data_IF_211147367412
#
_entry.id   IF_211147367412
#
_cell.length_a   1.000
_cell.length_b   1.000
_cell.length_c   1.000
_cell.angle_alpha   90.00
_cell.angle_beta   90.00
_cell.angle_gamma   90.00
#
_symmetry.space_group_name_H-M   'P 1'
#
loop_
_entity.id
_entity.type
_entity.pdbx_description
1 polymer ?
#
# COMPACT_ATOMS: atom_id res chain seq x y z
N UNK A 1 19.05 -6.45 -3.90
CA UNK A 1 19.31 -7.53 -2.15
C UNK A 1 19.30 -8.64 -2.76
N UNK A 2 18.38 -9.25 -3.51
CA UNK A 2 17.92 -10.56 -3.85
C UNK A 2 19.15 -11.07 -4.84
N UNK A 3 18.98 -10.20 -6.06
CA UNK A 3 20.57 -10.66 -6.82
C UNK A 3 21.48 -10.95 -6.05
N UNK A 4 21.76 -10.10 -5.31
CA UNK A 4 23.22 -9.62 -4.65
C UNK A 4 23.24 -10.86 -3.74
N UNK A 5 22.30 -11.73 -3.32
CA UNK A 5 22.35 -12.93 -2.47
C UNK A 5 22.12 -14.07 -3.00
N UNK A 6 22.20 -14.13 -4.55
CA UNK A 6 22.50 -15.11 -5.47
C UNK A 6 21.14 -15.15 -5.84
N UNK A 7 20.58 -15.06 -5.96
CA UNK A 7 18.86 -15.99 -6.29
C UNK A 7 19.07 -15.65 -7.95
N UNK A 8 18.52 -16.74 -8.70
CA UNK A 8 18.59 -16.94 -10.04
C UNK A 8 17.79 -16.38 -10.66
N UNK A 9 16.52 -15.89 -10.13
CA UNK A 9 15.89 -14.90 -11.22
C UNK A 9 14.89 -13.68 -9.93
N UNK A 10 14.64 -12.58 -10.07
CA UNK A 10 13.69 -11.78 -9.59
C UNK A 10 12.28 -11.72 -10.20
N UNK A 11 11.48 -11.68 -9.88
CA UNK A 11 9.92 -11.32 -10.53
C UNK A 11 9.25 -10.44 -9.92
N UNK A 12 9.64 -9.06 -10.30
CA UNK A 12 8.49 -8.07 -9.92
C UNK A 12 6.73 -8.15 -9.92
N UNK A 13 5.50 -8.23 -9.74
CA UNK A 13 4.20 -8.82 -10.17
C UNK A 13 3.38 -6.97 -9.83
N UNK A 14 3.33 -6.71 -10.45
CA UNK A 14 2.43 -5.37 -10.01
C UNK A 14 0.67 -5.60 -10.55
N UNK A 15 -0.77 -5.13 -9.66
CA UNK A 15 -1.40 -5.29 -10.48
C UNK A 15 -2.21 -4.41 -11.35
N UNK A 16 -1.11 -3.13 -11.16
CA UNK A 16 -1.73 -2.06 -12.09
C UNK A 16 -1.40 -2.28 -13.20
N UNK A 17 -1.80 -1.30 -14.43
CA UNK A 17 -1.26 -1.65 -15.42
C UNK A 17 0.12 -0.73 -15.58
N UNK A 18 0.95 -1.68 -16.56
CA UNK A 18 2.42 -0.74 -16.79
C UNK A 18 2.33 0.89 -17.20
N UNK A 19 2.58 1.91 -16.09
CA UNK A 19 2.83 3.60 -16.53
C UNK A 19 3.69 3.28 -17.57
N UNK A 20 3.75 4.67 -18.62
CA UNK A 20 3.58 4.99 -19.46
C UNK A 20 5.40 5.68 -19.28
N UNK A 21 5.73 5.41 -20.25
CA UNK A 21 7.50 5.84 -20.19
C UNK A 21 7.12 7.57 -20.28
N UNK A 22 7.90 7.88 -19.51
CA UNK A 22 7.94 9.73 -19.95
C UNK A 22 6.60 10.39 -19.44
N UNK A 23 6.30 11.53 -20.17
CA UNK A 23 5.04 11.79 -20.19
C UNK A 23 3.95 11.28 -19.74
N UNK A 24 3.10 11.47 -18.85
CA UNK A 24 1.65 10.95 -18.60
C UNK A 24 0.72 12.11 -18.82
N UNK A 25 -0.14 12.09 -19.75
CA UNK A 25 -1.39 13.73 -20.05
C UNK A 25 -1.96 13.16 -18.71
N UNK A 26 -2.48 12.03 -18.03
CA UNK A 26 -3.37 12.12 -16.90
C UNK A 26 -3.27 12.46 -15.90
N UNK A 27 -1.75 12.66 -15.66
CA UNK A 27 -0.92 13.52 -14.55
C UNK A 27 -0.05 14.47 -14.65
N UNK A 28 -0.65 15.83 -15.44
CA UNK A 28 -0.29 17.23 -15.27
C UNK A 28 0.71 17.34 -14.69
N UNK A 29 1.84 18.53 -14.28
CA UNK A 29 2.42 19.22 -13.58
C UNK A 29 1.03 19.74 -13.46
N UNK A 30 0.66 20.04 -11.38
CA UNK A 30 1.51 20.14 -10.61
C UNK A 30 1.18 18.65 -10.08
N UNK A 31 0.51 17.75 -10.22
CA UNK A 31 -0.07 16.54 -9.77
C UNK A 31 1.39 15.46 -10.11
N UNK A 32 1.39 14.76 -8.81
CA UNK A 32 2.68 14.12 -9.16
C UNK A 32 2.89 12.77 -10.29
N UNK A 33 3.66 12.50 -10.60
CA UNK A 33 3.50 12.10 -12.35
C UNK A 33 3.54 10.49 -12.36
N UNK A 34 2.60 9.99 -12.60
CA UNK A 34 2.47 8.81 -12.82
C UNK A 34 3.25 7.92 -13.81
N UNK A 35 4.37 7.87 -13.61
CA UNK A 35 5.24 7.30 -15.12
C UNK A 35 6.11 6.22 -14.53
N UNK A 36 6.35 5.14 -15.82
CA UNK A 36 7.30 4.37 -15.20
C UNK A 36 8.82 4.53 -14.73
N UNK A 37 8.99 4.21 -13.48
CA UNK A 37 9.84 4.49 -12.57
C UNK A 37 10.80 3.29 -12.64
N UNK A 38 12.28 3.21 -12.95
CA UNK A 38 13.41 2.40 -13.10
C UNK A 38 14.33 3.00 -11.49
N UNK A 39 14.51 2.24 -10.74
CA UNK A 39 15.39 2.29 -9.77
C UNK A 39 16.77 1.52 -9.72
N UNK A 40 18.01 1.85 -8.95
CA UNK A 40 18.75 1.08 -8.96
C UNK A 40 18.40 -0.50 -8.91
N UNK A 41 17.90 -0.84 -7.61
CA UNK A 41 17.46 -2.28 -8.02
C UNK A 41 16.63 -2.71 -9.07
N UNK A 42 15.91 -2.23 -9.48
CA UNK A 42 15.61 -2.62 -10.78
C UNK A 42 16.77 -2.80 -11.66
N UNK A 43 17.95 -1.98 -12.23
CA UNK A 43 18.78 -2.31 -12.94
C UNK A 43 19.74 -3.37 -12.49
N UNK A 44 20.00 -4.03 -11.23
CA UNK A 44 20.84 -5.06 -10.71
C UNK A 44 20.02 -6.16 -11.44
N UNK A 45 18.89 -6.60 -12.02
CA UNK A 45 18.41 -7.28 -12.36
C UNK A 45 17.08 -7.60 -11.90
N UNK A 46 15.53 -7.40 -13.15
CA UNK A 46 14.46 -8.07 -12.57
C UNK A 46 13.60 -8.25 -13.52
N UNK A 47 12.82 -9.05 -13.42
CA UNK A 47 11.85 -9.18 -14.50
C UNK A 47 10.27 -8.51 -13.88
N UNK A 48 9.93 -7.81 -14.76
CA UNK A 48 8.39 -6.47 -14.24
C UNK A 48 7.22 -7.47 -15.04
N UNK A 49 6.48 -7.61 -14.31
CA UNK A 49 5.26 -7.70 -14.70
C UNK A 49 3.71 -7.54 -14.15
N UNK A 50 3.36 -6.91 -15.16
CA UNK A 50 1.79 -5.75 -14.89
C UNK A 50 0.27 -6.57 -14.92
N UNK A 51 -0.13 -5.76 -14.48
CA UNK A 51 -2.24 -6.23 -14.78
C UNK A 51 -2.05 -7.99 -14.60
N UNK A 52 -1.32 -8.45 -13.43
CA UNK A 52 -1.29 -9.75 -12.61
C UNK A 52 -1.81 -9.54 -10.99
N UNK A 53 -2.84 -10.33 -10.86
CA UNK A 53 -3.14 -10.20 -9.46
C UNK A 53 -2.39 -11.73 -9.01
N UNK A 54 -2.02 -11.76 -7.64
CA UNK A 54 -1.61 -13.08 -7.15
C UNK A 54 -2.96 -13.52 -6.32
N UNK A 55 -3.03 -15.07 -7.05
CA UNK A 55 -4.19 -15.62 -6.24
C UNK A 55 -4.04 -16.78 -4.92
N UNK A 56 -3.04 -17.49 -5.45
CA UNK A 56 -2.52 -18.69 -4.20
C UNK A 56 -1.00 -18.41 -4.19
N UNK A 57 -0.53 -19.58 -3.29
CA UNK A 57 0.65 -20.13 -3.21
C UNK A 57 0.37 -21.25 -3.48
N UNK A 58 1.13 -21.87 -4.53
CA UNK A 58 1.39 -23.08 -4.37
C UNK A 58 2.67 -23.47 -3.81
N UNK A 59 2.98 -24.97 -2.89
CA UNK A 59 4.06 -25.68 -2.27
C UNK A 59 3.05 -27.02 -1.99
N UNK A 60 4.71 -27.89 -1.24
CA UNK A 60 4.18 -28.89 -1.19
C UNK A 60 4.81 -29.12 0.39
N UNK A 61 4.48 -29.98 1.09
CA UNK A 61 5.07 -30.38 2.34
C UNK A 61 5.53 -28.91 3.66
N UNK A 62 4.77 -27.72 3.32
CA UNK A 62 5.39 -26.31 3.60
C UNK A 62 6.37 -25.60 3.03
N UNK A 63 7.12 -26.76 1.39
CA UNK A 63 7.81 -25.73 1.05
C UNK A 63 7.07 -25.01 -0.50
N UNK A 64 7.32 -23.40 -0.41
CA UNK A 64 6.74 -22.95 -1.64
C UNK A 64 7.10 -23.27 -2.77
N UNK A 65 6.55 -23.55 -4.24
CA UNK A 65 7.13 -23.96 -5.09
C UNK A 65 6.60 -22.87 -6.30
N UNK A 66 5.92 -22.10 -6.31
CA UNK A 66 5.25 -20.76 -6.83
C UNK A 66 3.85 -19.99 -6.22
N UNK A 67 3.78 -19.46 -7.05
CA UNK A 67 2.24 -18.32 -7.36
C UNK A 67 1.56 -18.62 -8.18
N UNK A 68 0.70 -19.06 -8.26
CA UNK A 68 -0.86 -18.58 -9.38
C UNK A 68 -0.97 -17.34 -9.27
N UNK A 69 -0.68 -16.79 -10.50
CA UNK A 69 -1.75 -15.38 -10.71
C UNK A 69 -2.57 -15.70 -11.99
N UNK A 70 -3.44 -14.63 -11.93
CA UNK A 70 -4.34 -14.05 -13.14
C UNK A 70 -4.24 -12.84 -13.53
N UNK A 71 -4.46 -12.94 -14.82
CA UNK A 71 -4.02 -11.55 -15.46
C UNK A 71 -5.84 -11.17 -15.54
N UNK A 72 -5.32 -9.38 -15.11
CA UNK A 72 -6.58 -8.80 -15.06
C UNK A 72 -6.45 -7.30 -15.84
N UNK A 73 -7.92 -6.75 -16.56
CA UNK A 73 -8.06 -6.19 -16.74
C UNK A 73 -8.41 -4.56 -15.71
N UNK A 74 -8.27 -3.35 -16.32
CA UNK A 74 -8.91 -2.18 -15.65
C UNK A 74 -10.33 -1.70 -16.42
N UNK A 75 -10.74 -1.43 -16.33
CA UNK A 75 -12.27 -0.92 -16.81
C UNK A 75 -12.48 0.15 -16.44
N UNK A 76 -12.06 1.64 -17.53
CA UNK A 76 -12.66 3.06 -16.97
C UNK A 76 -14.21 2.33 -16.28
N UNK A 77 -14.21 3.84 -15.16
CA UNK A 77 -15.85 3.95 -14.91
C UNK A 77 -16.40 5.04 -16.07
N UNK A 78 -17.92 4.85 -16.12
CA UNK A 78 -17.95 5.46 -17.18
C UNK A 78 -18.74 7.34 -16.47
N UNK A 79 -18.53 7.05 -15.18
CA UNK A 79 -19.12 8.26 -14.37
C UNK A 79 -17.58 8.93 -13.71
N UNK A 80 -16.78 9.07 -14.28
CA UNK A 80 -15.34 8.94 -14.32
C UNK A 80 -14.77 8.77 -12.52
N UNK A 81 -15.29 7.65 -11.84
CA UNK A 81 -14.98 7.00 -10.63
C UNK A 81 -13.78 6.17 -11.03
N UNK A 82 -13.27 5.46 -9.63
CA UNK A 82 -12.18 4.39 -10.08
C UNK A 82 -12.14 4.02 -10.87
N UNK A 83 -11.15 3.10 -11.90
CA UNK A 83 -11.43 2.35 -12.64
C UNK A 83 -11.89 0.93 -12.31
N UNK A 84 -13.00 -0.44 -12.56
CA UNK A 84 -12.92 -1.45 -12.14
C UNK A 84 -12.04 -2.50 -12.39
N UNK A 85 -11.22 -3.33 -11.86
CA UNK A 85 -10.71 -4.51 -11.61
C UNK A 85 -11.68 -5.79 -11.80
N UNK A 86 -11.21 -6.33 -13.20
CA UNK A 86 -11.81 -7.47 -13.97
C UNK A 86 -10.62 -9.13 -14.07
N UNK A 87 -11.18 -10.11 -13.45
CA UNK A 87 -10.21 -11.02 -13.91
C UNK A 87 -10.77 -11.65 -15.17
N UNK A 88 -9.52 -11.71 -15.91
CA UNK A 88 -9.60 -12.33 -17.91
C UNK A 88 -9.56 -13.98 -17.35
N UNK A 89 -9.42 -14.82 -16.77
CA UNK A 89 -9.69 -16.42 -16.60
C UNK A 89 -8.17 -16.71 -17.23
N UNK A 90 -7.56 -15.83 -17.42
CA UNK A 90 -6.32 -16.18 -17.94
C UNK A 90 -5.15 -16.08 -16.78
N UNK A 91 -4.86 -17.72 -16.26
CA UNK A 91 -3.84 -18.00 -15.18
C UNK A 91 -2.85 -18.54 -15.56
N UNK A 92 -1.66 -18.29 -14.87
CA UNK A 92 -0.24 -18.78 -14.97
C UNK A 92 0.13 -19.16 -13.24
N UNK A 93 1.33 -20.14 -13.23
CA UNK A 93 2.39 -20.41 -12.02
C UNK A 93 3.64 -20.28 -12.75
N UNK A 94 4.00 -18.65 -11.70
CA UNK A 94 4.90 -18.19 -11.62
C UNK A 94 5.95 -18.83 -10.75
N UNK A 95 6.75 -20.22 -10.84
CA UNK A 95 7.93 -20.62 -10.33
C UNK A 95 8.49 -19.81 -8.88
N UNK A 96 8.86 -20.11 -8.14
CA UNK A 96 9.08 -19.20 -6.96
C UNK A 96 9.67 -20.06 -5.35
N UNK A 97 10.55 -19.79 -5.10
CA UNK A 97 10.96 -20.38 -3.64
C UNK A 97 10.50 -19.65 -2.40
N UNK A 98 10.84 -18.25 -3.02
CA UNK A 98 10.33 -16.92 -1.68
C UNK A 98 9.63 -15.91 -2.22
N UNK A 99 8.60 -15.94 -1.68
CA UNK A 99 7.72 -14.77 -2.32
C UNK A 99 7.63 -13.60 -0.91
N UNK A 100 7.67 -12.67 -1.42
CA UNK A 100 7.26 -10.82 -0.49
C UNK A 100 6.67 -10.23 -1.33
N UNK A 101 5.34 -10.26 0.30
CA UNK A 101 4.38 -9.30 -0.23
C UNK A 101 4.53 -8.09 0.13
N UNK A 102 4.70 -7.04 -1.03
CA UNK A 102 5.57 -5.44 -0.83
C UNK A 102 3.99 -4.57 -1.11
N UNK A 103 2.84 -5.04 -0.73
CA UNK A 103 1.88 -4.02 -1.24
C UNK A 103 1.19 -3.04 0.07
N UNK A 104 2.21 -2.70 0.07
CA UNK A 104 1.49 -1.48 1.37
C UNK A 104 0.97 -2.09 2.92
N UNK A 105 0.99 -1.02 3.08
CA UNK A 105 0.50 -1.68 4.67
C UNK A 105 -0.91 -1.16 4.99
N UNK A 106 -1.59 -1.88 5.98
CA UNK A 106 -3.39 -2.17 5.65
C UNK A 106 -3.97 -0.91 7.11
N UNK A 107 -3.50 -0.80 8.06
CA UNK A 107 -3.40 -0.55 9.26
C UNK A 107 -2.67 -0.60 10.49
N UNK A 108 -2.59 0.27 11.18
CA UNK A 108 -1.58 -0.02 12.75
C UNK A 108 -2.28 -1.12 13.51
N UNK A 109 -0.63 -1.53 13.64
CA UNK A 109 -0.76 -3.07 14.59
C UNK A 109 -2.12 -2.89 15.70
N UNK A 110 -2.95 -3.87 15.75
CA UNK A 110 -3.80 -3.88 16.54
C UNK A 110 -3.67 -4.85 17.99
N UNK A 111 -2.96 -5.60 18.05
CA UNK A 111 -1.99 -5.66 19.07
C UNK A 111 -0.95 -5.08 19.86
N UNK A 112 -1.31 -5.26 21.29
CA UNK A 112 -0.17 -4.17 21.66
C UNK A 112 -1.58 -2.87 22.62
N UNK A 113 -0.64 -1.56 21.91
CA UNK A 113 -1.37 -0.56 22.18
C UNK A 113 -2.58 -0.42 22.01
N UNK A 114 -3.40 -0.56 20.92
CA UNK A 114 -4.08 -0.47 20.36
C UNK A 114 -5.35 -1.28 21.21
N UNK A 115 -4.94 -2.35 21.41
CA UNK A 115 -5.58 -3.31 22.74
C UNK A 115 -5.39 -2.96 23.67
N UNK A 116 -4.35 -2.69 24.24
CA UNK A 116 -3.99 -2.14 25.79
C UNK A 116 -4.95 -0.85 26.07
N UNK A 117 -5.19 -0.50 25.86
CA UNK A 117 -5.55 1.33 25.55
C UNK A 117 -7.01 1.39 25.41
N UNK A 118 -7.74 -0.14 24.62
CA UNK A 118 -9.21 -0.24 24.42
C UNK A 118 -9.16 0.87 23.21
N UNK A 119 -8.31 1.53 22.71
CA UNK A 119 -8.41 2.39 21.23
C UNK A 119 -9.88 2.41 20.51
N UNK A 120 -10.17 3.11 20.06
CA UNK A 120 -11.30 2.86 19.22
C UNK A 120 -10.58 3.04 17.66
N UNK A 121 -11.33 1.99 16.91
CA UNK A 121 -11.00 1.99 15.40
C UNK A 121 -12.12 2.57 14.54
N UNK A 122 -11.59 3.02 13.06
CA UNK A 122 -12.55 2.89 12.12
C UNK A 122 -13.32 1.88 11.74
N UNK A 123 -13.80 1.62 10.64
CA UNK A 123 -14.03 0.43 9.53
C UNK A 123 -12.97 0.31 9.01
N UNK A 124 -11.88 0.69 8.72
CA UNK A 124 -10.59 0.07 8.40
C UNK A 124 -9.70 -0.06 8.97
N UNK A 125 -9.75 -0.16 10.69
CA UNK A 125 -8.86 -0.35 11.56
C UNK A 125 -7.94 0.67 11.87
N UNK A 126 -7.74 1.90 11.45
CA UNK A 126 -6.86 3.23 11.80
C UNK A 126 -7.33 3.48 13.45
N UNK A 127 -6.83 4.05 13.66
CA UNK A 127 -7.15 4.81 15.15
C UNK A 127 -8.52 5.77 15.07
N UNK A 128 -9.46 5.57 15.69
CA UNK A 128 -10.96 7.05 15.51
C UNK A 128 -10.00 8.20 16.31
N UNK A 129 -10.34 9.56 15.88
CA UNK A 129 -10.20 10.55 16.56
C UNK A 129 -11.11 11.47 16.13
N UNK A 130 -11.14 12.28 16.87
CA UNK A 130 -12.63 13.79 16.65
C UNK A 130 -11.57 14.43 15.48
N UNK A 131 -12.58 15.76 15.09
CA UNK A 131 -11.97 16.59 14.10
C UNK A 131 -10.43 17.16 15.19
N UNK A 132 -10.70 17.27 16.46
CA UNK A 132 -9.11 17.98 16.89
C UNK A 132 -7.92 16.97 17.24
N UNK A 133 -8.08 15.44 16.24
CA UNK A 133 -7.19 14.76 16.47
C UNK A 133 -7.16 13.80 18.43
N UNK A 134 -8.50 14.12 18.74
CA UNK A 134 -8.38 13.29 20.19
C UNK A 134 -9.10 11.86 20.35
N UNK A 135 -8.88 11.06 20.44
CA UNK A 135 -9.66 9.86 21.46
C UNK A 135 -10.79 10.17 21.94
N UNK A 136 -11.74 10.21 21.50
CA UNK A 136 -13.29 9.82 22.23
C UNK A 136 -13.29 9.68 23.50
N UNK A 137 -13.21 10.48 24.52
CA UNK A 137 -13.27 10.36 26.24
C UNK A 137 -12.13 10.47 27.21
N UNK A 138 -10.95 10.43 26.08
CA UNK A 138 -9.46 10.48 26.40
C UNK A 138 -8.80 11.51 26.55
N UNK A 139 -7.51 11.36 27.25
CA UNK A 139 -6.32 12.51 26.96
C UNK A 139 -5.51 11.88 26.24
N UNK A 140 -5.98 11.41 25.10
CA UNK A 140 -5.39 10.57 24.05
C UNK A 140 -5.57 11.51 22.38
N UNK A 141 -4.05 11.53 22.16
CA UNK A 141 -4.22 12.19 20.67
C UNK A 141 -3.59 10.88 19.64
N UNK A 142 -4.11 10.93 18.48
CA UNK A 142 -3.55 10.02 17.61
C UNK A 142 -3.68 10.92 16.37
N UNK A 143 -2.23 11.04 15.31
CA UNK A 143 -2.36 11.63 13.78
C UNK A 143 -1.63 10.36 12.91
N UNK A 144 -1.38 11.97 11.36
CA UNK A 144 -0.43 10.87 10.72
C UNK A 144 -0.97 9.16 9.93
N UNK A 145 -0.26 8.70 9.95
CA UNK A 145 -1.06 6.94 8.86
C UNK A 145 -1.68 6.18 10.27
N UNK A 146 -1.30 6.94 11.21
CA UNK A 146 -2.40 5.54 12.17
C UNK A 146 -3.63 5.56 12.58
N UNK A 147 -4.14 7.51 12.09
CA UNK A 147 -5.73 8.05 11.75
C UNK A 147 -6.03 7.88 10.74
N UNK A 148 -5.03 7.89 9.22
CA UNK A 148 -5.48 8.12 7.79
C UNK A 148 -5.30 7.29 6.78
N UNK A 149 -4.32 5.84 7.49
CA UNK A 149 -3.63 5.11 6.89
C UNK A 149 -2.47 5.62 6.06
N UNK A 150 -2.15 4.44 5.79
CA UNK A 150 -0.54 5.10 4.98
C UNK A 150 -0.91 5.79 3.91
N UNK A 151 -0.11 6.88 3.62
CA UNK A 151 0.29 7.79 2.46
C UNK A 151 1.30 9.08 2.26
N UNK A 152 0.99 10.03 2.25
CA UNK A 152 2.15 10.95 2.01
C UNK A 152 2.68 11.57 3.22
N UNK A 153 3.98 11.84 3.35
CA UNK A 153 4.82 12.30 4.75
C UNK A 153 4.16 13.55 4.44
N UNK A 154 3.63 14.23 3.49
CA UNK A 154 3.51 15.75 3.79
C UNK A 154 2.14 16.20 4.36
N UNK A 155 1.45 14.78 4.35
CA UNK A 155 0.20 14.78 5.30
C UNK A 155 0.13 14.39 6.24
N UNK A 156 0.94 12.89 6.34
CA UNK A 156 1.19 12.83 8.69
C UNK A 156 2.27 14.05 8.70
N UNK A 157 3.09 14.90 8.17
CA UNK A 157 3.60 15.98 8.79
C UNK A 157 1.98 17.09 9.12
N UNK A 158 1.11 17.16 8.21
CA UNK A 158 0.12 18.30 8.51
C UNK A 158 -0.77 17.60 9.34
N UNK A 159 -1.11 16.25 9.49
CA UNK A 159 -1.97 15.85 10.55
C UNK A 159 -1.28 15.86 11.95
N UNK A 160 0.17 15.52 12.46
CA UNK A 160 0.92 16.07 13.54
C UNK A 160 0.76 17.24 14.08
N UNK A 161 0.82 18.54 12.65
CA UNK A 161 0.83 19.58 13.30
C UNK A 161 -0.68 20.02 13.60
N UNK A 162 -1.42 19.58 13.00
CA UNK A 162 -2.69 19.84 13.78
C UNK A 162 -2.66 19.07 15.19
N UNK A 163 -2.56 18.15 15.33
CA UNK A 163 -2.62 17.51 16.62
C UNK A 163 -2.06 18.65 18.05
N UNK A 164 -0.87 18.47 17.65
CA UNK A 164 0.21 19.39 18.33
C UNK A 164 -0.57 20.94 18.49
N UNK A 165 -1.31 21.34 17.67
CA UNK A 165 -2.21 22.68 17.90
C UNK A 165 -3.40 22.40 19.42
N UNK A 166 -3.79 20.81 19.34
CA UNK A 166 -5.07 20.56 19.53
C UNK A 166 -4.68 20.24 21.30
N UNK A 167 -3.41 19.50 21.01
CA UNK A 167 -3.11 19.19 22.61
C UNK A 167 -2.31 20.77 23.26
N UNK A 168 -1.66 21.24 22.40
CA UNK A 168 -1.31 22.93 22.94
C UNK A 168 -2.56 23.66 24.03
N UNK A 169 -3.76 23.36 22.81
CA UNK A 169 -5.05 23.83 23.63
C UNK A 169 -5.91 23.38 24.49
N UNK A 170 -5.46 22.04 24.64
CA UNK A 170 -5.85 20.94 25.55
C UNK A 170 -5.68 21.50 26.89
N UNK A 171 -3.98 21.51 26.90
CA UNK A 171 -3.33 21.74 28.15
C UNK A 171 -3.27 23.24 28.62
N UNK A 172 -3.31 24.25 27.51
CA UNK A 172 -3.67 25.41 28.35
C UNK A 172 -4.90 25.94 28.84
N UNK A 173 -5.88 25.27 28.69
CA UNK A 173 -7.26 25.63 29.57
C UNK A 173 -7.59 25.21 30.61
#
# INVERSE_FOLDING_TARGET
>A
TANRHGAASVTQIEIMPQPPVGHNPATPWPMYPQVLKTSSSHEEGCIRRWNLASCHFIGDKNILKGVEVEEVEWIPSDNGGRPEMKMTGKKEIIEADLVFLAMGFVHPEQEGLVKELSLAVDGRKNIAVDSQNQIAGSNLFACGDAVSGASLVVRAMASGRKAAKAIDKYLTK
#
